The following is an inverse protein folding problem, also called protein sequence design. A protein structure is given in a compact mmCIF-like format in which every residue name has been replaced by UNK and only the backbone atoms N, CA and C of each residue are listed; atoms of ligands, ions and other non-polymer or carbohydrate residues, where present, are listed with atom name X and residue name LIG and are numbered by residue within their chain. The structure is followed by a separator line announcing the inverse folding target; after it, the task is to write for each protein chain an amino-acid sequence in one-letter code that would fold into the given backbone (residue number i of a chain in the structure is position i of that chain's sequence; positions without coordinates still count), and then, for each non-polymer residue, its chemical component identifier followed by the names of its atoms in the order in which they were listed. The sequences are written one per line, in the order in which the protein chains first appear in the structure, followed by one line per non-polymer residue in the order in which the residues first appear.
data_IF_706606689508
#
_entry.id   IF_706606689508
#
_cell.length_a   1.000
_cell.length_b   1.000
_cell.length_c   1.000
_cell.angle_alpha   90.00
_cell.angle_beta   90.00
_cell.angle_gamma   90.00
#
_symmetry.space_group_name_H-M   'P 1'
#
loop_
_entity.id
_entity.type
_entity.pdbx_description
1 polymer ?
#
# COMPACT_ATOMS: atom_id res chain seq x y z
N UNK A 1 -10.33 -24.71 27.52
CA UNK A 1 -11.80 -25.21 26.90
C UNK A 1 -11.17 -26.42 26.02
N UNK A 2 -10.86 -27.43 25.36
CA UNK A 2 -10.63 -28.36 24.82
C UNK A 2 -10.87 -28.19 22.97
N UNK A 3 -10.68 -28.10 22.16
CA UNK A 3 -10.96 -27.72 21.19
C UNK A 3 -12.03 -28.93 20.51
N UNK A 4 -12.52 -30.09 20.87
CA UNK A 4 -13.41 -31.16 20.90
C UNK A 4 -14.74 -31.40 21.47
N UNK A 5 -15.36 -30.09 22.19
CA UNK A 5 -16.36 -30.50 23.05
C UNK A 5 -17.21 -29.16 22.60
N UNK A 6 -16.75 -28.42 21.81
CA UNK A 6 -18.23 -27.27 21.22
C UNK A 6 -17.85 -27.20 19.86
N UNK A 7 -18.75 -27.33 18.86
CA UNK A 7 -19.06 -27.22 18.18
C UNK A 7 -20.21 -26.05 17.70
N UNK A 8 -18.66 -25.05 17.17
CA UNK A 8 -18.98 -23.53 17.42
C UNK A 8 -17.82 -22.94 15.88
N UNK A 9 -18.35 -21.71 14.90
CA UNK A 9 -17.79 -21.72 14.23
C UNK A 9 -16.25 -20.62 14.96
N UNK A 10 -15.08 -21.29 14.44
CA UNK A 10 -13.72 -20.53 14.75
C UNK A 10 -13.71 -19.54 13.65
N UNK A 11 -13.27 -18.05 14.27
CA UNK A 11 -12.86 -16.86 12.93
C UNK A 11 -11.49 -16.69 13.48
N UNK A 12 -10.50 -15.99 12.69
CA UNK A 12 -9.55 -15.56 12.68
C UNK A 12 -9.99 -14.16 13.26
N UNK A 13 -9.17 -13.36 13.66
CA UNK A 13 -9.62 -11.45 14.09
C UNK A 13 -10.40 -10.97 12.84
N UNK A 14 -9.92 -10.87 11.93
CA UNK A 14 -9.95 -10.59 10.55
C UNK A 14 -11.47 -10.63 9.95
N UNK A 15 -11.69 -11.68 10.01
CA UNK A 15 -13.32 -12.33 9.71
C UNK A 15 -14.26 -11.95 10.73
N UNK A 16 -13.62 -12.26 11.90
CA UNK A 16 -14.66 -11.49 12.88
C UNK A 16 -15.04 -10.07 13.23
N UNK A 17 -13.90 -9.25 12.48
CA UNK A 17 -14.36 -8.13 12.30
C UNK A 17 -15.40 -7.77 10.94
N UNK A 18 -15.07 -8.79 9.78
CA UNK A 18 -15.80 -8.42 9.06
C UNK A 18 -17.60 -8.85 9.33
N UNK A 19 -17.33 -9.98 10.20
CA UNK A 19 -18.75 -11.13 10.31
C UNK A 19 -19.59 -9.53 11.29
N UNK A 20 -19.09 -9.18 12.33
CA UNK A 20 -19.66 -8.18 13.50
C UNK A 20 -20.12 -7.29 12.38
N UNK A 21 -19.33 -6.37 11.47
CA UNK A 21 -19.78 -5.17 10.76
C UNK A 21 -20.95 -5.33 9.85
N UNK A 22 -20.93 -6.56 9.09
CA UNK A 22 -22.55 -7.34 8.67
C UNK A 22 -23.36 -7.40 9.31
N UNK A 23 -23.57 -7.74 10.85
CA UNK A 23 -24.27 -8.12 12.06
C UNK A 23 -24.83 -6.45 12.03
N UNK A 24 -23.67 -5.57 12.30
CA UNK A 24 -24.05 -4.69 12.57
C UNK A 24 -24.94 -3.24 11.45
N UNK A 25 -24.45 -3.41 10.27
CA UNK A 25 -25.18 -3.36 8.72
C UNK A 25 -26.57 -3.56 9.00
N UNK A 26 -26.37 -4.90 9.45
CA UNK A 26 -28.26 -5.60 8.89
C UNK A 26 -28.78 -5.04 10.56
N UNK A 27 -28.46 -4.10 10.93
CA UNK A 27 -29.39 -3.96 12.66
C UNK A 27 -29.04 -4.92 13.68
N UNK A 28 -28.27 -5.31 13.71
CA UNK A 28 -27.99 -6.31 14.94
C UNK A 28 -26.87 -5.85 16.01
N UNK A 29 -27.36 -6.72 17.06
CA UNK A 29 -25.66 -5.81 17.99
C UNK A 29 -24.62 -6.78 17.94
N UNK A 30 -23.56 -6.75 17.98
CA UNK A 30 -22.03 -7.20 18.11
C UNK A 30 -21.49 -6.59 19.51
N UNK A 31 -21.02 -8.73 19.83
CA UNK A 31 -20.36 -8.35 21.46
C UNK A 31 -19.00 -9.24 21.29
N UNK A 32 -17.79 -8.27 22.20
CA UNK A 32 -16.69 -9.65 22.68
C UNK A 32 -16.01 -9.73 24.04
N UNK A 33 -16.51 -11.28 24.40
CA UNK A 33 -15.84 -11.39 25.82
C UNK A 33 -14.47 -11.47 25.56
N UNK A 34 -14.05 -10.91 26.25
CA UNK A 34 -12.66 -11.47 26.68
C UNK A 34 -12.50 -12.26 28.30
N UNK A 35 -11.27 -13.10 27.83
CA UNK A 35 -11.43 -14.04 29.99
C UNK A 35 -10.28 -13.49 30.21
N UNK A 36 -10.90 -13.96 31.35
CA UNK A 36 -9.14 -12.99 32.84
C UNK A 36 -7.96 -14.13 32.15
N UNK A 37 -6.96 -12.94 31.98
CA UNK A 37 -5.63 -13.03 31.45
C UNK A 37 -5.32 -14.64 32.37
N UNK A 38 -5.08 -14.96 33.46
CA UNK A 38 -4.25 -16.43 34.09
C UNK A 38 -5.38 -17.43 33.53
N UNK A 39 -6.73 -17.55 33.13
CA UNK A 39 -7.56 -18.32 32.87
C UNK A 39 -8.97 -18.64 32.00
N UNK A 40 -8.73 -17.51 31.32
CA UNK A 40 -9.13 -17.35 30.08
C UNK A 40 -10.40 -17.38 30.08
N UNK A 41 -11.57 -17.68 29.16
CA UNK A 41 -12.91 -17.60 29.56
C UNK A 41 -13.75 -18.70 29.93
N UNK A 42 -14.64 -18.87 31.04
CA UNK A 42 -14.78 -20.11 31.49
C UNK A 42 -15.74 -20.71 30.59
N UNK A 43 -16.02 -22.39 30.58
CA UNK A 43 -16.98 -23.03 29.50
C UNK A 43 -18.44 -22.45 29.51
N UNK A 44 -18.96 -21.87 30.15
CA UNK A 44 -20.06 -21.24 30.37
C UNK A 44 -20.19 -20.22 29.61
N UNK A 45 -19.03 -19.21 29.41
CA UNK A 45 -19.12 -18.01 29.16
C UNK A 45 -18.92 -18.35 27.47
N UNK A 46 -18.26 -19.18 27.00
CA UNK A 46 -17.95 -19.88 25.78
C UNK A 46 -19.31 -20.12 24.88
N UNK A 47 -20.08 -21.07 25.95
CA UNK A 47 -21.07 -21.39 25.57
C UNK A 47 -22.15 -20.80 25.09
N UNK A 48 -22.55 -19.36 25.81
CA UNK A 48 -23.51 -18.48 25.38
C UNK A 48 -22.80 -17.28 24.01
N UNK A 49 -21.55 -17.32 23.65
CA UNK A 49 -20.69 -16.82 22.52
C UNK A 49 -21.41 -18.09 21.13
N UNK A 50 -21.73 -16.87 20.12
CA UNK A 50 -21.95 -17.53 18.83
C UNK A 50 -21.08 -18.16 17.94
N UNK A 51 -20.19 -17.80 18.24
CA UNK A 51 -18.69 -17.79 17.54
C UNK A 51 -17.18 -17.99 18.60
N UNK A 52 -15.82 -18.33 17.98
CA UNK A 52 -14.66 -18.10 18.71
C UNK A 52 -14.07 -17.29 18.14
N UNK A 53 -13.22 -16.47 18.29
CA UNK A 53 -11.80 -15.59 17.90
C UNK A 53 -10.79 -16.34 18.16
N UNK A 54 -10.13 -17.11 17.47
CA UNK A 54 -8.69 -17.63 17.07
C UNK A 54 -7.41 -16.77 16.35
N UNK A 55 -6.71 -15.87 17.48
CA UNK A 55 -5.55 -15.46 16.75
C UNK A 55 -4.67 -16.26 15.98
N UNK A 56 -4.05 -16.47 14.79
CA UNK A 56 -2.77 -17.07 14.37
C UNK A 56 -1.51 -17.14 15.39
N UNK A 57 -1.17 -17.09 16.10
CA UNK A 57 -0.15 -16.93 16.92
C UNK A 57 0.73 -18.41 16.97
N UNK A 58 2.56 -18.17 17.30
CA UNK A 58 3.17 -19.15 17.48
C UNK A 58 2.31 -20.46 18.27
N UNK A 59 2.40 -21.36 17.55
CA UNK A 59 1.64 -22.56 18.21
C UNK A 59 2.21 -23.59 19.57
N UNK A 60 4.12 -22.72 19.69
CA UNK A 60 4.98 -22.66 20.81
C UNK A 60 4.51 -21.37 21.71
N UNK A 61 3.86 -20.61 21.55
CA UNK A 61 3.44 -19.46 22.34
C UNK A 61 2.12 -18.80 22.20
N UNK A 62 1.14 -19.61 22.30
CA UNK A 62 -0.49 -18.51 22.16
C UNK A 62 -1.08 -17.84 22.99
N UNK A 63 0.09 -17.83 23.68
CA UNK A 63 -0.91 -16.59 24.73
C UNK A 63 -0.85 -15.54 24.75
N UNK A 64 -1.46 -14.51 24.52
CA UNK A 64 -1.61 -13.69 24.36
C UNK A 64 -2.22 -12.43 25.73
N UNK A 65 -1.10 -11.58 26.17
CA UNK A 65 -1.72 -10.85 27.26
C UNK A 65 -3.66 -10.77 27.09
N UNK A 66 -3.97 -9.83 28.36
CA UNK A 66 -5.62 -9.34 27.95
C UNK A 66 -5.74 -8.12 26.84
N UNK A 67 -4.67 -7.44 27.70
CA UNK A 67 -4.66 -5.89 26.94
C UNK A 67 -3.99 -6.15 25.33
N UNK A 68 -3.27 -6.98 24.81
CA UNK A 68 -2.67 -7.30 23.55
C UNK A 68 -4.27 -8.04 22.89
N UNK A 69 -4.61 -9.16 23.40
CA UNK A 69 -5.97 -9.72 23.30
C UNK A 69 -6.97 -8.56 22.64
N UNK A 70 -7.15 -7.47 23.32
CA UNK A 70 -8.11 -6.34 23.43
C UNK A 70 -7.65 -5.40 21.80
N UNK A 71 -6.35 -5.37 22.15
CA UNK A 71 -6.07 -4.23 21.39
C UNK A 71 -5.97 -5.15 19.62
N UNK A 72 -5.30 -6.63 19.54
CA UNK A 72 -5.57 -7.13 18.55
C UNK A 72 -7.36 -6.63 17.87
N UNK A 73 -8.45 -7.40 18.33
CA UNK A 73 -9.85 -7.46 17.92
C UNK A 73 -9.75 -5.69 17.61
N UNK A 74 -9.84 -4.93 18.60
CA UNK A 74 -10.08 -3.67 18.38
C UNK A 74 -9.83 -3.28 16.85
N UNK A 75 -8.39 -3.62 16.70
CA UNK A 75 -7.50 -2.94 15.44
C UNK A 75 -7.99 -3.97 14.30
N UNK A 76 -8.26 -5.13 14.20
CA UNK A 76 -8.90 -5.57 13.26
C UNK A 76 -10.52 -4.83 12.94
N UNK A 77 -11.08 -4.59 13.76
CA UNK A 77 -12.32 -3.82 13.80
C UNK A 77 -12.50 -2.47 13.19
N UNK A 78 -11.45 -1.82 13.99
CA UNK A 78 -11.35 -0.68 12.94
C UNK A 78 -10.40 -0.57 11.70
N UNK A 79 -9.77 -1.41 11.12
CA UNK A 79 -9.29 -1.86 10.14
C UNK A 79 -10.66 -2.22 9.43
N UNK A 80 -11.31 -2.98 9.64
CA UNK A 80 -11.80 -3.65 8.69
C UNK A 80 -13.42 -2.75 8.14
N UNK A 81 -13.39 -1.02 8.62
CA UNK A 81 -13.90 -0.23 8.02
C UNK A 81 -13.14 1.02 7.58
N UNK A 82 -11.94 0.92 7.67
CA UNK A 82 -10.95 1.89 7.32
C UNK A 82 -11.08 2.31 6.03
N UNK A 83 -11.29 3.12 5.30
CA UNK A 83 -11.02 3.88 4.21
C UNK A 83 -9.74 4.61 3.70
N UNK A 84 -8.74 4.58 4.57
CA UNK A 84 -7.36 5.45 4.14
C UNK A 84 -6.73 4.64 3.17
N UNK A 85 -6.88 5.62 1.98
CA UNK A 85 -5.39 4.86 1.17
C UNK A 85 -4.86 4.54 2.06
N UNK A 86 -4.38 3.19 0.95
CA UNK A 86 -2.67 2.15 1.08
C UNK A 86 -1.38 3.35 0.85
N UNK A 87 -1.44 4.06 0.31
CA UNK A 87 -0.26 4.86 -0.42
C UNK A 87 -1.05 6.27 -0.69
N UNK A 88 -0.66 7.41 -0.01
CA UNK A 88 -1.22 8.77 -0.56
C UNK A 88 0.22 9.82 -0.54
N UNK A 89 0.31 10.02 -1.76
CA UNK A 89 1.76 11.16 -2.41
C UNK A 89 0.97 12.48 -2.68
N UNK A 90 1.42 13.04 -1.68
CA UNK A 90 0.96 14.56 -1.04
C UNK A 90 1.63 15.30 -2.84
N UNK A 91 0.95 16.14 -3.46
CA UNK A 91 1.07 16.52 -4.84
C UNK A 91 1.47 17.94 -4.41
N UNK A 92 1.08 18.62 -3.30
CA UNK A 92 1.37 20.00 -3.25
C UNK A 92 0.36 20.71 -4.01
N UNK A 93 0.90 21.31 -4.77
CA UNK A 93 -0.61 22.86 -6.10
C UNK A 93 -0.39 22.20 -6.94
N UNK A 94 0.82 20.24 -7.07
CA UNK A 94 0.64 20.27 -8.98
C UNK A 94 -0.20 18.84 -8.88
N UNK A 95 0.03 18.27 -10.01
CA UNK A 95 -0.59 16.83 -10.19
C UNK A 95 0.13 16.43 -10.77
N UNK A 96 -0.08 14.96 -11.16
CA UNK A 96 0.25 14.01 -12.06
C UNK A 96 0.43 14.50 -12.91
N UNK A 97 1.71 14.44 -13.78
CA UNK A 97 2.08 14.92 -15.05
C UNK A 97 1.20 13.80 -16.29
N UNK A 98 0.43 14.49 -17.25
CA UNK A 98 -0.11 13.56 -18.32
C UNK A 98 0.63 12.82 -18.93
N UNK A 99 0.49 11.26 -19.48
CA UNK A 99 0.96 10.47 -20.46
C UNK A 99 1.49 11.71 -21.39
N UNK A 100 0.91 12.61 -22.09
CA UNK A 100 1.36 13.47 -23.13
C UNK A 100 2.18 14.51 -22.85
N UNK A 101 2.60 15.24 -21.41
CA UNK A 101 3.42 15.91 -20.75
C UNK A 101 4.95 14.87 -20.83
N UNK A 102 4.63 13.49 -20.05
CA UNK A 102 6.11 12.81 -20.21
C UNK A 102 6.44 12.56 -21.49
N UNK A 103 5.59 12.02 -22.01
CA UNK A 103 6.23 11.76 -23.54
C UNK A 103 6.57 12.57 -24.22
N UNK A 104 6.35 14.23 -24.54
CA UNK A 104 6.64 15.01 -24.78
C UNK A 104 8.37 15.31 -24.53
N UNK A 105 8.54 15.32 -22.82
CA UNK A 105 9.19 15.64 -22.47
C UNK A 105 10.48 14.53 -22.53
N UNK A 106 10.31 13.11 -23.08
CA UNK A 106 11.19 12.14 -23.31
C UNK A 106 11.66 12.20 -24.94
N UNK A 107 10.92 13.05 -25.85
CA UNK A 107 10.76 13.28 -27.07
C UNK A 107 11.77 14.52 -26.84
N UNK A 108 12.07 15.22 -25.82
CA UNK A 108 12.78 16.52 -26.08
C UNK A 108 14.19 16.32 -25.75
N UNK A 109 14.85 15.04 -24.91
CA UNK A 109 15.44 14.41 -23.93
C UNK A 109 16.21 13.78 -25.54
N UNK A 110 15.09 13.01 -25.73
CA UNK A 110 16.11 12.32 -26.86
C UNK A 110 16.91 12.66 -28.03
N UNK A 111 16.14 13.94 -28.31
CA UNK A 111 16.54 15.00 -29.21
C UNK A 111 18.10 15.59 -28.52
N UNK A 112 18.59 15.78 -27.43
CA UNK A 112 19.63 16.56 -26.93
C UNK A 112 20.54 15.64 -26.39
N UNK A 113 19.84 14.10 -25.92
CA UNK A 113 21.07 13.67 -26.30
C UNK A 113 21.37 12.98 -27.55
N UNK A 114 20.97 12.72 -28.62
CA UNK A 114 21.14 12.42 -29.83
C UNK A 114 22.26 13.53 -30.17
N UNK A 115 22.10 14.67 -30.16
CA UNK A 115 23.00 16.04 -30.26
C UNK A 115 24.44 15.81 -29.32
N UNK A 116 24.21 15.88 -28.32
CA UNK A 116 25.65 15.21 -27.07
C UNK A 116 26.16 14.03 -27.48
N UNK A 117 25.63 13.56 -28.54
CA UNK A 117 26.34 12.02 -28.83
C UNK A 117 26.67 11.28 -27.55
N UNK A 118 25.41 10.95 -27.32
CA UNK A 118 25.03 9.91 -26.22
C UNK A 118 25.27 8.04 -26.30
N UNK A 119 24.13 8.24 -27.95
CA UNK A 119 23.99 7.34 -28.06
C UNK A 119 25.44 7.00 -29.28
N UNK A 120 26.45 5.98 -28.71
CA UNK A 120 27.69 6.03 -29.00
C UNK A 120 27.56 5.17 -30.31
N UNK A 121 26.38 3.64 -30.62
CA UNK A 121 26.50 3.05 -31.73
C UNK A 121 24.99 3.16 -32.12
N UNK A 122 24.78 3.34 -32.72
CA UNK A 122 23.27 2.91 -33.51
C UNK A 122 22.50 1.38 -33.08
N UNK A 123 23.56 0.36 -32.88
CA UNK A 123 22.40 -0.48 -32.31
C UNK A 123 22.11 -0.74 -31.14
N UNK A 124 23.13 -0.11 -30.06
CA UNK A 124 22.69 0.23 -28.66
C UNK A 124 21.59 1.71 -28.23
N UNK A 125 20.94 2.39 -29.47
CA UNK A 125 20.11 3.58 -29.28
C UNK A 125 18.86 3.06 -28.80
N UNK A 126 18.53 1.95 -29.19
CA UNK A 126 16.88 1.61 -28.69
C UNK A 126 16.85 0.89 -27.59
N UNK A 127 17.91 0.34 -26.92
CA UNK A 127 17.76 -0.72 -25.65
C UNK A 127 17.89 0.95 -24.71
N UNK A 128 18.83 1.37 -25.15
CA UNK A 128 19.02 3.02 -24.28
C UNK A 128 17.52 3.94 -24.33
N UNK A 129 16.93 4.05 -25.07
CA UNK A 129 15.54 5.30 -25.29
C UNK A 129 14.58 4.18 -24.62
N UNK A 130 14.63 3.13 -24.86
CA UNK A 130 13.70 1.89 -23.91
C UNK A 130 13.55 1.78 -22.39
N UNK A 131 14.78 1.86 -22.22
CA UNK A 131 15.00 2.19 -20.74
C UNK A 131 14.97 3.40 -20.17
N UNK A 132 15.06 5.12 -20.60
CA UNK A 132 14.91 5.70 -20.30
C UNK A 132 13.54 5.88 -20.06
N UNK A 133 12.56 5.45 -21.03
CA UNK A 133 11.40 5.90 -21.22
C UNK A 133 10.67 4.69 -19.96
N UNK A 134 11.22 3.65 -19.63
CA UNK A 134 11.19 2.50 -18.72
C UNK A 134 10.87 3.34 -17.50
N UNK A 135 11.50 4.17 -17.10
CA UNK A 135 12.36 4.87 -15.87
C UNK A 135 11.14 6.11 -15.28
N UNK A 136 10.80 6.70 -16.45
CA UNK A 136 9.67 7.81 -16.29
C UNK A 136 8.19 7.07 -16.44
N UNK A 137 7.88 5.50 -16.82
CA UNK A 137 6.47 5.11 -17.11
C UNK A 137 6.14 4.17 -16.01
N UNK A 138 7.32 4.30 -14.94
CA UNK A 138 7.03 3.47 -13.64
C UNK A 138 6.88 4.66 -12.80
N UNK A 139 7.62 5.95 -12.89
CA UNK A 139 7.57 7.53 -12.10
C UNK A 139 6.31 7.88 -12.12
N UNK A 140 5.69 8.24 -10.91
CA UNK A 140 4.67 8.89 -10.64
C UNK A 140 5.07 10.25 -10.66
N UNK A 141 5.60 10.80 -11.86
CA UNK A 141 5.89 12.31 -11.73
C UNK A 141 4.98 13.38 -11.62
N UNK A 142 5.00 14.44 -11.35
CA UNK A 142 4.49 15.58 -11.30
C UNK A 142 4.38 16.33 -12.38
N UNK A 143 3.50 16.87 -13.44
CA UNK A 143 3.65 18.60 -13.62
C UNK A 143 4.83 19.06 -13.65
N UNK A 144 5.56 19.74 -12.54
CA UNK A 144 6.16 20.60 -11.79
C UNK A 144 7.38 19.81 -12.16
N UNK A 145 7.39 18.69 -11.86
CA UNK A 145 8.73 17.61 -11.89
C UNK A 145 8.80 17.55 -13.49
N UNK A 146 8.18 17.65 -13.94
CA UNK A 146 8.34 17.33 -15.79
C UNK A 146 9.43 18.65 -16.22
N UNK A 147 8.53 19.80 -15.79
CA UNK A 147 9.02 21.56 -16.46
C UNK A 147 10.37 21.51 -15.82
N UNK A 148 10.48 20.98 -14.31
CA UNK A 148 11.75 21.29 -14.04
C UNK A 148 12.96 20.21 -14.85
N UNK A 149 12.47 19.39 -15.35
CA UNK A 149 13.51 18.09 -15.66
C UNK A 149 13.87 18.76 -17.74
N UNK A 150 12.64 19.26 -18.25
CA UNK A 150 12.85 20.15 -19.12
C UNK A 150 13.54 20.98 -19.12
N UNK A 151 13.56 22.07 -17.95
CA UNK A 151 14.49 23.41 -17.63
C UNK A 151 15.56 22.66 -18.03
N UNK A 152 16.11 21.50 -17.07
CA UNK A 152 17.31 21.29 -16.88
C UNK A 152 18.23 20.83 -18.21
N UNK A 153 17.20 19.82 -18.80
CA UNK A 153 17.88 19.67 -20.72
C UNK A 153 17.84 21.02 -20.97
N UNK A 154 16.60 21.88 -21.60
CA UNK A 154 16.89 23.23 -22.09
C UNK A 154 18.63 24.07 -22.34
N UNK A 155 18.56 23.62 -20.39
CA UNK A 155 19.88 25.09 -19.81
C UNK A 155 21.04 24.19 -20.10
N UNK A 156 21.25 22.98 -20.40
CA UNK A 156 22.19 22.45 -20.48
C UNK A 156 22.57 22.18 -22.41
N UNK A 157 21.50 22.15 -22.86
CA UNK A 157 21.76 22.29 -24.62
C UNK A 157 22.54 23.54 -24.84
N UNK A 158 21.68 24.75 -24.04
CA UNK A 158 22.14 26.11 -24.01
C UNK A 158 23.46 26.01 -23.96
N UNK A 159 24.07 25.61 -22.96
CA UNK A 159 25.29 26.01 -22.22
C UNK A 159 26.53 24.93 -23.93
N UNK A 160 26.43 23.63 -24.35
CA UNK A 160 26.68 23.20 -25.23
C UNK A 160 26.91 24.02 -26.71
N UNK A 161 25.64 24.48 -26.77
CA UNK A 161 26.02 25.28 -28.11
C UNK A 161 26.56 26.74 -28.26
N UNK A 162 27.01 27.16 -27.07
CA UNK A 162 27.54 28.06 -26.18
C UNK A 162 29.19 27.91 -26.85
N UNK A 163 29.59 26.24 -26.37
CA UNK A 163 30.71 25.95 -25.88
C UNK A 163 31.14 25.36 -27.75
N UNK A 164 30.56 25.09 -28.46
CA UNK A 164 30.49 25.00 -30.33
C UNK A 164 30.57 25.72 -31.25
N UNK A 165 30.24 27.07 -30.26
CA UNK A 165 30.79 28.44 -31.24
C UNK A 165 31.80 29.23 -31.05
#
# INVERSE_FOLDING_TARGET
ARRRDMVKPIFTPTRAAEVMRAEIASGNNAGILFGRERSGLANHDVMRAQAIITAPLNPAYSSLNLGQSVLLVAWEWLKAGDETPAEELPLGESNFATQASVNAFMDHLDVELELAKFYRSPNQKPAMQQNLRNIFARSRITEQEVRTLRGVVARMAALRRRVSR
#
